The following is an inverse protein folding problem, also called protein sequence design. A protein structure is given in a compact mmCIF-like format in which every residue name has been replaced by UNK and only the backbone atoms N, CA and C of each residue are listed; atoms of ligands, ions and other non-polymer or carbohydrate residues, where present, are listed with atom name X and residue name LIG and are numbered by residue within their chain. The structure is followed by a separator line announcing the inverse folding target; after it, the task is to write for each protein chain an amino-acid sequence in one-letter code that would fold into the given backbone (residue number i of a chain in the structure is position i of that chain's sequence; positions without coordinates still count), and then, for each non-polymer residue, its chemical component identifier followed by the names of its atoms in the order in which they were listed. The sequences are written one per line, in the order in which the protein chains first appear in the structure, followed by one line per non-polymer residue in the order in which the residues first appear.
data_IF_737471371398
#
_entry.id   IF_737471371398
#
_cell.length_a   1.000
_cell.length_b   1.000
_cell.length_c   1.000
_cell.angle_alpha   90.00
_cell.angle_beta   90.00
_cell.angle_gamma   90.00
#
_symmetry.space_group_name_H-M   'P 1'
#
loop_
_entity.id
_entity.type
_entity.pdbx_description
1 polymer ?
#
# COMPACT_ATOMS: atom_id res chain seq x y z
N UNK A 1 -1.38 7.90 6.63
CA UNK A 1 -0.87 8.40 5.92
C UNK A 1 0.20 8.40 5.12
N UNK A 2 0.56 8.38 3.79
CA UNK A 2 1.26 8.04 3.06
C UNK A 2 2.88 8.67 3.61
N UNK A 3 4.01 8.06 4.09
CA UNK A 3 5.09 8.08 4.45
C UNK A 3 6.27 7.83 3.27
N UNK A 4 6.05 6.87 2.50
CA UNK A 4 6.65 6.60 1.22
C UNK A 4 5.80 6.33 -0.23
N UNK A 5 6.04 7.46 -1.14
CA UNK A 5 5.63 7.08 -2.35
C UNK A 5 5.27 6.04 -2.88
N UNK A 6 4.36 5.43 -3.87
CA UNK A 6 4.15 4.45 -4.36
C UNK A 6 5.04 4.63 -5.71
N UNK A 7 5.79 3.27 -5.45
CA UNK A 7 6.70 2.53 -6.88
C UNK A 7 6.14 1.46 -7.27
N UNK A 8 6.55 1.21 -8.67
CA UNK A 8 6.28 0.39 -9.49
C UNK A 8 7.36 -0.84 -8.77
N UNK A 9 7.01 -1.69 -8.94
CA UNK A 9 8.18 -3.18 -8.53
C UNK A 9 8.01 -3.88 -9.78
N UNK A 10 9.21 -4.42 -10.32
CA UNK A 10 9.45 -5.45 -11.29
C UNK A 10 8.85 -7.00 -11.14
N UNK A 11 8.22 -7.25 -11.35
CA UNK A 11 7.57 -9.12 -10.91
C UNK A 11 8.51 -9.97 -12.50
N UNK A 12 8.70 -10.79 -11.85
CA UNK A 12 9.08 -11.76 -12.76
C UNK A 12 8.05 -12.67 -13.31
N UNK A 13 6.97 -12.42 -13.21
CA UNK A 13 5.62 -13.10 -13.95
C UNK A 13 5.60 -12.16 -15.16
N UNK A 14 6.18 -10.92 -14.97
CA UNK A 14 5.41 -9.50 -15.49
C UNK A 14 4.30 -8.77 -15.70
N UNK A 15 3.93 -9.49 -14.02
CA UNK A 15 2.22 -8.33 -13.63
C UNK A 15 2.61 -7.12 -13.55
N UNK A 16 1.73 -5.98 -13.30
CA UNK A 16 2.24 -4.91 -13.36
C UNK A 16 2.17 -5.03 -11.34
N UNK A 17 2.90 -4.67 -10.47
CA UNK A 17 2.59 -4.35 -8.74
C UNK A 17 3.16 -3.19 -8.66
N UNK A 18 2.58 -2.65 -7.49
CA UNK A 18 2.93 -1.01 -6.86
C UNK A 18 2.99 -1.45 -5.51
N UNK A 19 4.02 -0.94 -4.98
CA UNK A 19 3.84 -0.57 -3.56
C UNK A 19 4.06 1.12 -3.22
N UNK A 20 3.72 0.92 -2.13
CA UNK A 20 3.89 2.22 -0.97
C UNK A 20 3.59 1.83 0.84
N UNK A 21 3.79 3.11 1.34
CA UNK A 21 4.02 2.56 2.79
C UNK A 21 3.14 3.41 3.33
N UNK A 22 2.30 3.31 4.18
CA UNK A 22 1.52 4.71 5.53
C UNK A 22 1.98 4.53 5.98
N UNK A 23 2.06 5.35 7.52
CA UNK A 23 1.53 5.20 8.60
C UNK A 23 0.22 4.89 9.15
N UNK A 24 0.19 3.84 9.39
CA UNK A 24 -1.20 3.23 10.05
C UNK A 24 -1.33 3.55 11.51
N UNK A 25 -2.73 4.14 12.24
CA UNK A 25 -2.85 4.34 13.65
C UNK A 25 -3.82 3.10 13.52
N UNK A 26 -3.75 3.16 15.17
CA UNK A 26 -4.68 1.87 15.75
C UNK A 26 -5.25 2.38 17.24
N UNK A 27 -6.11 2.14 17.51
CA UNK A 27 -6.25 2.45 19.50
C UNK A 27 -5.61 1.26 19.94
N UNK A 28 -5.36 0.26 19.14
CA UNK A 28 -4.89 -0.70 20.36
C UNK A 28 -3.20 -0.72 20.23
N UNK A 29 -2.40 -0.09 19.13
CA UNK A 29 -1.04 -0.03 18.85
C UNK A 29 -0.44 1.40 18.81
N UNK A 30 0.71 1.99 19.39
CA UNK A 30 1.12 3.34 18.62
C UNK A 30 1.22 3.14 16.78
N UNK A 31 1.58 4.20 16.15
CA UNK A 31 1.61 4.10 14.98
C UNK A 31 2.61 3.58 14.39
N UNK A 32 2.75 2.71 13.14
CA UNK A 32 3.29 1.72 12.37
C UNK A 32 3.17 2.29 10.75
N UNK A 33 4.47 1.99 10.36
CA UNK A 33 4.33 1.42 8.74
C UNK A 33 4.11 0.46 8.78
N UNK A 34 2.84 0.30 7.58
CA UNK A 34 1.86 -0.50 6.85
C UNK A 34 2.14 -0.28 5.31
N UNK A 35 2.78 -1.69 4.81
CA UNK A 35 2.93 -1.63 3.56
C UNK A 35 1.83 -2.15 2.80
N UNK A 36 1.23 -1.19 1.86
CA UNK A 36 0.47 -1.47 0.67
C UNK A 36 1.00 -1.92 -0.58
N UNK A 37 0.28 -3.13 -1.05
CA UNK A 37 0.70 -3.76 -2.35
C UNK A 37 -0.55 -4.27 -3.22
N UNK A 38 -0.28 -3.20 -4.22
CA UNK A 38 -1.48 -3.58 -5.39
C UNK A 38 -0.84 -4.61 -6.35
N UNK A 39 -1.97 -5.10 -6.90
CA UNK A 39 -1.61 -5.26 -8.55
C UNK A 39 -2.70 -4.97 -9.65
N UNK A 40 -1.57 -5.18 -11.03
CA UNK A 40 -3.02 -5.12 -12.31
C UNK A 40 -3.48 -4.01 -12.51
N UNK A 41 -4.48 -3.37 -12.39
CA UNK A 41 -5.35 -2.35 -12.22
C UNK A 41 -5.52 -1.38 -11.17
N UNK A 42 -5.32 -1.91 -9.99
CA UNK A 42 -5.23 -1.47 -8.67
C UNK A 42 -3.64 -0.58 -8.37
N UNK A 43 -3.08 -1.32 -8.88
CA UNK A 43 -0.94 -1.06 -8.99
C UNK A 43 -0.74 0.21 -9.49
N UNK A 44 -2.13 0.91 -10.72
CA UNK A 44 -2.44 2.24 -11.56
C UNK A 44 -2.97 3.32 -10.33
N UNK A 45 -4.12 2.53 -9.59
CA UNK A 45 -4.85 3.86 -8.85
C UNK A 45 -3.50 4.19 -8.00
N UNK A 46 -2.70 2.82 -6.91
CA UNK A 46 -1.62 3.36 -5.92
C UNK A 46 -0.81 4.24 -6.73
N UNK A 47 -0.48 3.70 -7.83
CA UNK A 47 0.70 5.42 -7.92
C UNK A 47 -0.16 6.41 -8.31
N UNK A 48 -1.57 6.84 -8.20
CA UNK A 48 -1.68 8.56 -7.95
C UNK A 48 -1.83 8.66 -7.35
N UNK A 49 -1.68 8.08 -5.79
CA UNK A 49 -1.26 8.10 -4.31
C UNK A 49 0.28 9.28 -3.90
N UNK A 50 -0.49 10.32 -3.32
CA UNK A 50 1.42 11.25 -3.09
C UNK A 50 1.77 11.00 -1.73
N UNK A 51 2.93 11.30 -1.21
CA UNK A 51 3.19 11.73 -0.20
C UNK A 51 2.51 12.30 0.91
N UNK A 52 2.72 12.52 1.80
CA UNK A 52 1.35 12.98 2.88
C UNK A 52 -0.09 12.84 2.00
N UNK A 53 -0.68 12.28 1.65
CA UNK A 53 -2.11 11.52 1.40
C UNK A 53 -2.75 10.83 2.48
N UNK A 54 -3.97 11.26 2.79
CA UNK A 54 -4.68 10.16 3.57
C UNK A 54 -5.25 9.67 2.49
N UNK A 55 -5.15 7.99 3.00
CA UNK A 55 -5.31 6.84 2.33
C UNK A 55 -6.57 6.13 2.74
N UNK A 56 -7.28 5.64 2.26
CA UNK A 56 -8.10 4.63 2.52
C UNK A 56 -7.96 3.42 1.57
N UNK A 57 -7.71 2.34 2.35
CA UNK A 57 -7.75 1.20 1.42
C UNK A 57 -8.20 -0.29 2.17
N UNK A 58 -8.58 -1.03 1.07
CA UNK A 58 -8.92 -2.55 1.65
C UNK A 58 -8.05 -3.58 1.11
N UNK A 59 -7.88 -4.83 1.30
CA UNK A 59 -7.05 -5.88 1.55
C UNK A 59 -6.98 -7.04 2.52
N UNK A 60 -6.11 -7.77 2.16
CA UNK A 60 -5.53 -8.78 2.84
C UNK A 60 -4.77 -8.62 3.46
N UNK A 61 -4.57 -8.65 4.92
CA UNK A 61 -3.91 -8.44 6.39
C UNK A 61 -3.15 -9.57 6.18
N UNK A 62 -1.49 -9.27 5.84
CA UNK A 62 -0.70 -10.13 5.91
C UNK A 62 1.09 -10.07 6.20
N UNK A 63 1.69 -10.52 6.92
CA UNK A 63 2.43 -10.31 7.44
C UNK A 63 4.38 -11.06 6.54
N UNK A 64 4.95 -9.94 6.09
CA UNK A 64 6.01 -10.25 4.93
C UNK A 64 7.13 -9.44 5.34
N UNK A 65 8.16 -9.40 6.25
CA UNK A 65 9.31 -8.93 6.79
C UNK A 65 8.44 -7.35 7.32
N UNK A 66 7.50 -7.60 7.62
CA UNK A 66 6.40 -6.57 7.73
C UNK A 66 5.51 -6.65 7.73
N UNK A 67 4.06 -5.34 8.56
CA UNK A 67 2.80 -5.55 8.48
C UNK A 67 2.82 -5.10 6.72
N UNK A 68 1.87 -5.85 5.99
CA UNK A 68 1.30 -5.11 4.74
C UNK A 68 -0.23 -5.65 4.81
N UNK A 69 -0.51 -5.12 3.68
CA UNK A 69 -1.83 -5.02 3.15
C UNK A 69 -1.93 -5.82 1.70
N UNK A 70 -2.05 -6.72 1.45
CA UNK A 70 -1.69 -7.39 -0.01
C UNK A 70 -2.87 -7.64 -0.74
N UNK A 71 -2.64 -7.42 -2.02
CA UNK A 71 -4.09 -7.34 -3.06
C UNK A 71 -4.87 -6.26 -2.59
N UNK A 72 -4.51 -4.68 -2.57
CA UNK A 72 -5.13 -3.57 -2.10
C UNK A 72 -6.01 -3.10 -2.90
N UNK A 73 -6.91 -3.12 -3.11
CA UNK A 73 -7.44 -1.72 -3.82
C UNK A 73 -7.86 0.05 -2.72
N UNK A 74 -7.69 0.71 -3.57
CA UNK A 74 -7.48 2.12 -3.20
C UNK A 74 -8.62 2.72 -3.42
N UNK A 75 -9.54 3.17 -1.99
CA UNK A 75 -10.88 3.68 -2.09
C UNK A 75 -10.86 5.11 -2.23
N UNK A 76 -10.12 6.22 -2.13
CA UNK A 76 -9.68 7.43 -1.94
C UNK A 76 -7.66 7.58 -1.63
N UNK A 77 -7.74 8.87 -2.34
CA UNK A 77 -6.45 8.99 -2.01
C UNK A 77 -6.61 10.76 -2.23
#
# INVERSE_FOLDING_TARGET
MVIKAPERVKTATGKVMATMTIQAESDKRSPYPLKIVAFDINALELMTCQKGNKVTATGRYEWFNGYQLTGAQIVTC
#
